data_IF_284146321841
#
_entry.id   IF_284146321841
#
_cell.length_a   1.000
_cell.length_b   1.000
_cell.length_c   1.000
_cell.angle_alpha   90.00
_cell.angle_beta   90.00
_cell.angle_gamma   90.00
#
_symmetry.space_group_name_H-M   'P 1'
#
loop_
_entity.id
_entity.type
_entity.pdbx_description
1 polymer ?
#
# COMPACT_ATOMS: atom_id res chain seq x y z
N UNK A 1 -23.59 3.16 5.95
CA UNK A 1 -23.16 3.62 4.99
C UNK A 1 -21.61 3.81 4.60
N UNK A 2 -21.37 4.05 2.63
CA UNK A 2 -20.43 4.37 2.26
C UNK A 2 -19.73 5.60 2.54
N UNK A 3 -18.55 5.63 3.12
CA UNK A 3 -17.78 6.75 3.26
C UNK A 3 -16.48 6.68 2.52
N UNK A 4 -16.35 8.01 1.98
CA UNK A 4 -15.30 8.63 1.56
C UNK A 4 -14.92 9.62 2.83
N UNK A 5 -13.39 9.69 3.07
CA UNK A 5 -12.77 10.31 4.07
C UNK A 5 -11.88 11.24 3.74
N UNK A 6 -11.60 12.57 3.99
CA UNK A 6 -10.73 13.35 3.10
C UNK A 6 -9.80 13.79 4.46
N UNK A 7 -8.46 13.98 4.77
CA UNK A 7 -8.25 14.76 5.41
C UNK A 7 -6.24 14.78 5.27
N UNK A 8 -5.62 15.46 5.96
CA UNK A 8 -4.39 15.93 6.09
C UNK A 8 -3.29 14.97 7.05
N UNK A 9 -2.40 14.31 6.51
CA UNK A 9 -1.45 13.64 7.55
C UNK A 9 -1.16 14.40 8.49
N UNK A 10 -0.56 14.09 9.64
CA UNK A 10 -0.18 15.08 10.69
C UNK A 10 1.35 14.84 10.85
N UNK A 11 2.08 14.07 9.79
CA UNK A 11 4.01 14.16 9.31
C UNK A 11 3.81 15.08 8.32
N UNK A 12 4.42 16.42 8.27
CA UNK A 12 4.59 16.91 6.74
C UNK A 12 6.35 17.19 6.23
N UNK A 13 6.91 16.72 7.60
CA UNK A 13 8.36 15.91 7.29
C UNK A 13 8.63 14.85 6.49
N UNK A 14 7.65 13.71 6.73
CA UNK A 14 7.43 12.34 6.41
C UNK A 14 6.86 12.66 5.07
N UNK A 15 5.79 13.37 4.70
CA UNK A 15 5.23 13.63 3.46
C UNK A 15 6.59 13.98 2.25
N UNK A 16 6.87 15.39 2.65
CA UNK A 16 8.55 15.86 2.15
C UNK A 16 9.14 14.52 1.78
N UNK A 17 9.88 13.75 2.93
CA UNK A 17 10.08 12.67 2.91
C UNK A 17 10.63 11.75 1.89
N UNK A 18 9.16 11.17 1.60
CA UNK A 18 8.52 10.30 1.10
C UNK A 18 8.40 10.51 -0.71
N UNK A 19 8.07 11.98 -0.78
CA UNK A 19 7.78 12.78 -1.99
C UNK A 19 9.04 12.69 -2.71
N UNK A 20 10.60 12.87 -2.31
CA UNK A 20 11.86 13.40 -2.20
C UNK A 20 11.81 11.63 -2.73
N UNK A 21 12.19 10.54 -1.64
CA UNK A 21 12.27 9.41 -1.90
C UNK A 21 11.74 8.77 -3.09
N UNK A 22 10.23 8.52 -3.79
CA UNK A 22 9.30 8.20 -4.43
C UNK A 22 10.71 9.01 -5.68
N UNK A 23 10.30 10.46 -5.76
CA UNK A 23 11.01 11.14 -7.36
C UNK A 23 12.27 10.64 -7.53
N UNK A 24 12.93 9.96 -6.95
CA UNK A 24 14.67 9.59 -6.59
C UNK A 24 14.40 8.84 -7.47
N UNK A 25 13.77 7.74 -7.15
CA UNK A 25 13.23 6.43 -7.15
C UNK A 25 12.78 6.19 -8.63
N UNK A 26 11.91 6.87 -9.09
CA UNK A 26 10.93 7.27 -10.22
C UNK A 26 12.32 7.46 -11.38
N UNK A 27 12.82 8.78 -10.89
CA UNK A 27 14.05 9.28 -11.88
C UNK A 27 15.33 8.59 -12.09
N UNK A 28 15.34 7.90 -11.15
CA UNK A 28 16.00 6.40 -11.59
C UNK A 28 15.91 5.33 -12.35
N UNK A 29 14.34 4.76 -12.08
CA UNK A 29 13.99 3.68 -12.95
C UNK A 29 13.87 4.76 -14.62
N UNK A 30 13.37 5.55 -15.09
CA UNK A 30 13.49 5.93 -16.14
C UNK A 30 15.29 6.28 -16.41
N UNK A 31 16.17 6.12 -16.12
CA UNK A 31 17.37 6.37 -16.40
C UNK A 31 18.23 5.13 -16.63
N UNK A 32 17.38 4.01 -15.95
CA UNK A 32 18.13 2.63 -16.23
C UNK A 32 16.90 1.46 -16.39
N UNK A 33 16.71 1.50 -17.86
CA UNK A 33 15.74 0.48 -18.28
C UNK A 33 15.87 -0.75 -17.49
N UNK A 34 17.21 -1.74 -17.23
CA UNK A 34 17.45 -2.60 -16.83
C UNK A 34 17.02 -2.99 -15.07
N UNK A 35 16.91 -1.66 -14.65
CA UNK A 35 16.37 -1.76 -12.94
C UNK A 35 14.40 -1.52 -13.22
N UNK A 36 13.66 -1.67 -14.08
CA UNK A 36 12.73 -1.57 -14.32
C UNK A 36 11.72 -2.69 -14.24
N UNK A 37 11.05 -3.16 -13.23
CA UNK A 37 9.92 -4.13 -13.01
C UNK A 37 9.39 -4.07 -14.01
N UNK A 38 8.29 -5.35 -14.58
CA UNK A 38 7.47 -5.42 -15.13
C UNK A 38 6.13 -4.36 -15.27
N UNK A 39 6.35 -4.91 -13.90
CA UNK A 39 4.58 -3.53 -13.26
C UNK A 39 4.97 -2.39 -13.89
N UNK A 40 6.38 -1.38 -13.08
CA UNK A 40 6.79 -0.53 -13.79
C UNK A 40 6.36 -0.27 -15.09
N UNK A 41 7.27 -1.11 -15.51
CA UNK A 41 6.53 -1.01 -17.44
C UNK A 41 5.68 -0.83 -17.88
N UNK A 42 4.50 -1.74 -17.47
CA UNK A 42 2.85 -1.73 -18.01
C UNK A 42 2.22 -0.66 -17.47
N UNK A 43 2.42 -0.17 -15.94
CA UNK A 43 1.41 0.49 -15.54
C UNK A 43 2.00 1.83 -14.68
N UNK A 44 3.36 1.90 -14.90
CA UNK A 44 4.17 2.94 -14.04
C UNK A 44 3.82 3.03 -12.85
N UNK A 45 3.67 1.65 -12.13
CA UNK A 45 2.99 1.22 -10.14
C UNK A 45 3.91 0.11 -10.03
N UNK A 46 4.75 -0.14 -9.01
CA UNK A 46 4.74 -1.11 -8.41
C UNK A 46 4.45 -1.37 -6.80
N UNK A 47 4.34 -2.57 -6.10
CA UNK A 47 3.36 -3.00 -5.29
C UNK A 47 4.88 -3.60 -3.96
N UNK A 48 4.84 -3.10 -3.21
CA UNK A 48 6.00 -3.22 -2.39
C UNK A 48 5.16 -4.05 -0.74
N UNK A 49 5.73 -5.14 -0.37
CA UNK A 49 5.17 -5.76 0.95
C UNK A 49 5.35 -6.75 0.71
N UNK A 50 4.36 -7.95 1.10
CA UNK A 50 3.53 -9.53 0.75
C UNK A 50 2.66 -9.81 0.33
N UNK A 51 2.44 -10.83 -0.83
CA UNK A 51 1.32 -11.52 -0.94
C UNK A 51 0.79 -12.58 -0.63
N UNK A 52 -0.44 -13.15 -0.76
CA UNK A 52 -0.17 -14.88 -1.23
C UNK A 52 -1.52 -14.95 -2.20
N UNK A 53 -1.19 -15.70 -2.85
CA UNK A 53 -1.50 -15.91 -4.27
C UNK A 53 -1.74 -17.88 -4.43
N UNK A 54 -0.46 -18.52 -4.35
CA UNK A 54 -0.28 -19.63 -4.54
C UNK A 54 -0.18 -20.70 -3.05
N UNK A 55 0.20 -19.97 -2.17
CA UNK A 55 0.89 -21.15 -1.06
C UNK A 55 -0.03 -20.33 0.57
N UNK A 56 -0.04 -21.18 1.39
CA UNK A 56 -0.49 -20.75 2.58
C UNK A 56 0.69 -20.25 3.91
N UNK A 57 1.78 -18.82 3.08
CA UNK A 57 2.37 -18.42 3.85
C UNK A 57 2.39 -17.02 2.85
N UNK A 58 2.74 -16.09 3.25
CA UNK A 58 3.06 -14.81 2.68
C UNK A 58 4.34 -14.85 2.09
N UNK A 59 4.45 -14.76 0.92
CA UNK A 59 6.01 -14.25 -0.03
C UNK A 59 6.07 -13.10 -0.34
N UNK A 60 7.42 -12.46 -0.34
CA UNK A 60 7.75 -10.97 -0.08
C UNK A 60 7.73 -10.67 -1.96
N UNK A 61 7.09 -9.46 -2.20
CA UNK A 61 6.80 -9.32 -3.82
C UNK A 61 7.81 -9.19 -4.70
N UNK A 62 7.70 -9.32 -5.73
CA UNK A 62 8.84 -9.14 -6.74
C UNK A 62 9.70 -7.81 -6.72
N UNK A 63 8.41 -7.20 -6.32
CA UNK A 63 9.46 -5.51 -6.66
C UNK A 63 9.90 -4.95 -5.02
N UNK A 64 9.50 -5.42 -3.90
CA UNK A 64 10.38 -5.99 -2.44
C UNK A 64 11.31 -6.93 -3.02
N UNK A 65 11.75 -7.25 -3.45
CA UNK A 65 12.97 -8.46 -3.50
C UNK A 65 13.52 -8.40 -4.48
N UNK A 66 13.48 -7.34 -5.62
CA UNK A 66 13.77 -6.82 -6.48
C UNK A 66 14.15 -7.66 -7.74
N UNK A 67 13.48 -8.47 -8.09
CA UNK A 67 13.88 -10.17 -8.25
C UNK A 67 14.05 -9.78 -10.11
N UNK A 68 13.95 -9.30 -10.30
CA UNK A 68 14.40 -8.69 -11.55
C UNK A 68 15.39 -7.99 -12.23
N UNK A 69 16.04 -7.68 -10.90
CA UNK A 69 17.59 -6.80 -10.96
C UNK A 69 18.26 -7.00 -9.77
N UNK A 70 19.37 -7.54 -9.58
CA UNK A 70 19.73 -7.48 -8.09
C UNK A 70 20.73 -6.01 -7.78
N UNK A 71 20.97 -5.51 -8.67
CA UNK A 71 21.63 -4.42 -8.10
C UNK A 71 20.94 -2.99 -8.37
N UNK A 72 19.64 -3.22 -8.22
CA UNK A 72 18.11 -2.56 -8.18
C UNK A 72 17.77 -2.54 -6.42
N UNK A 73 18.41 -3.86 -5.96
CA UNK A 73 17.48 -3.88 -4.50
C UNK A 73 17.90 -2.79 -3.66
N UNK A 74 19.34 -2.19 -3.76
CA UNK A 74 19.60 -0.98 -2.57
C UNK A 74 18.75 0.23 -2.87
N UNK A 75 18.54 0.60 -4.27
CA UNK A 75 17.68 1.43 -4.23
C UNK A 75 16.36 0.70 -3.99
N UNK A 76 15.77 -0.27 -3.92
CA UNK A 76 14.37 -0.44 -3.42
C UNK A 76 14.33 -0.48 -1.35
N UNK A 77 15.96 -0.94 -1.42
CA UNK A 77 15.91 -0.68 0.29
C UNK A 77 15.35 0.60 0.64
N UNK A 78 16.34 1.48 0.49
CA UNK A 78 16.51 2.88 0.57
C UNK A 78 15.11 3.83 0.41
N UNK A 79 14.63 3.55 -0.92
CA UNK A 79 12.79 3.79 -1.07
C UNK A 79 12.26 3.17 0.13
N UNK A 80 12.29 2.24 0.71
CA UNK A 80 11.42 1.63 2.21
C UNK A 80 11.56 1.93 3.06
N UNK A 81 12.64 2.03 3.30
CA UNK A 81 13.10 2.75 4.55
C UNK A 81 12.94 4.24 5.01
N UNK A 82 13.10 5.44 3.61
CA UNK A 82 11.78 6.54 3.56
C UNK A 82 10.64 6.52 3.60
N UNK A 83 9.94 5.18 3.07
CA UNK A 83 8.68 5.36 3.22
C UNK A 83 8.33 5.29 4.56
N UNK A 84 9.41 4.55 5.79
CA UNK A 84 8.94 3.81 7.50
C UNK A 84 7.82 5.09 7.81
N UNK A 85 8.40 6.74 7.55
CA UNK A 85 7.91 7.74 8.30
C UNK A 85 6.55 8.25 8.19
N UNK A 86 6.14 7.96 6.77
CA UNK A 86 4.95 8.06 6.32
C UNK A 86 4.02 7.42 6.53
N UNK A 87 4.80 6.00 6.83
CA UNK A 87 3.10 4.99 6.78
C UNK A 87 3.14 4.90 8.10
N UNK A 88 4.40 5.51 9.19
CA UNK A 88 3.57 5.63 10.87
C UNK A 88 2.60 6.34 10.51
N UNK A 89 2.23 7.38 9.89
CA UNK A 89 1.71 9.07 10.11
C UNK A 89 0.25 8.09 9.68
N UNK A 90 0.17 7.03 8.03
CA UNK A 90 -1.05 6.63 8.27
C UNK A 90 -1.58 5.71 8.88
N UNK A 91 -0.31 4.81 9.55
CA UNK A 91 -1.27 3.86 11.11
C UNK A 91 -1.59 4.88 11.95
N UNK A 92 -1.16 5.97 12.14
CA UNK A 92 -1.80 6.49 13.55
C UNK A 92 -3.19 6.86 13.02
N UNK A 93 -3.32 7.85 12.01
CA UNK A 93 -4.51 8.08 10.81
C UNK A 93 -5.66 7.28 11.15
N UNK A 94 -5.31 5.85 10.77
CA UNK A 94 -5.87 4.97 10.93
C UNK A 94 -6.56 4.29 11.89
N UNK A 95 -5.96 4.31 13.26
CA UNK A 95 -6.07 3.98 14.77
C UNK A 95 -6.56 5.35 15.14
N UNK A 96 -6.52 6.42 14.80
CA UNK A 96 -7.46 7.79 15.07
C UNK A 96 -8.61 7.37 14.62
N UNK A 97 -9.31 7.02 13.47
CA UNK A 97 -10.24 6.85 12.70
C UNK A 97 -11.35 5.85 12.48
N UNK A 98 -10.81 4.63 12.72
CA UNK A 98 -10.82 3.33 12.35
C UNK A 98 -10.18 1.92 13.32
N UNK A 99 -10.17 2.50 14.11
CA UNK A 99 -9.41 1.89 15.67
C UNK A 99 -9.93 0.40 15.99
N UNK A 100 -11.27 -0.02 15.35
CA UNK A 100 -11.32 -1.28 15.20
C UNK A 100 -10.62 -1.88 13.85
N UNK A 101 -10.75 -1.71 12.96
CA UNK A 101 -9.93 -1.96 11.65
C UNK A 101 -8.36 -1.92 12.16
N UNK A 102 -7.75 -0.83 12.75
CA UNK A 102 -6.53 -0.95 13.09
C UNK A 102 -6.22 -2.36 13.94
N UNK A 103 -7.04 -2.48 14.50
CA UNK A 103 -7.18 -3.19 15.94
C UNK A 103 -7.00 -5.19 14.86
N UNK A 104 -8.04 -5.15 14.18
CA UNK A 104 -8.21 -6.35 13.31
C UNK A 104 -6.99 -6.39 12.80
N UNK A 105 -6.23 -5.72 11.76
CA UNK A 105 -4.96 -5.68 11.08
C UNK A 105 -3.84 -5.92 11.84
N UNK A 106 -3.82 -5.07 12.93
CA UNK A 106 -2.69 -5.41 13.42
C UNK A 106 -2.75 -6.70 14.46
N UNK A 107 -3.35 -7.48 14.31
CA UNK A 107 -3.63 -9.16 14.73
C UNK A 107 -3.06 -9.82 13.56
N UNK A 108 -2.94 -9.40 12.17
CA UNK A 108 -2.27 -10.43 11.32
C UNK A 108 -0.99 -10.56 11.67
N UNK A 109 -0.67 -12.16 11.41
CA UNK A 109 0.52 -12.16 11.13
C UNK A 109 1.19 -12.11 9.94
N UNK A 110 2.31 -11.29 9.77
CA UNK A 110 3.26 -11.33 8.97
C UNK A 110 4.04 -11.86 9.26
N UNK A 111 4.27 -13.38 8.30
CA UNK A 111 5.38 -14.05 8.65
C UNK A 111 6.52 -13.24 8.31
N UNK A 112 7.72 -14.24 9.27
CA UNK A 112 9.18 -13.73 9.90
C UNK A 112 9.97 -13.32 8.73
N UNK A 113 9.29 -13.05 7.37
CA UNK A 113 9.89 -13.05 6.37
C UNK A 113 9.51 -11.37 5.46
N UNK A 114 8.30 -10.96 6.26
CA UNK A 114 7.64 -9.29 5.06
C UNK A 114 7.70 -8.67 6.42
N UNK A 115 8.70 -8.01 5.41
CA UNK A 115 9.03 -6.09 6.11
C UNK A 115 7.74 -5.71 6.60
N UNK A 116 7.75 -5.43 8.33
CA UNK A 116 6.81 -4.03 8.67
C UNK A 116 6.88 -2.74 8.56
N UNK A 117 7.19 -2.46 7.60
CA UNK A 117 7.28 -1.02 6.77
C UNK A 117 6.44 -0.04 6.71
N UNK A 118 5.40 -0.84 6.68
CA UNK A 118 3.78 -0.16 6.06
C UNK A 118 3.07 -0.14 7.38
N UNK A 119 3.32 -0.59 8.62
CA UNK A 119 2.95 -0.61 9.86
C UNK A 119 1.66 -2.22 9.52
N UNK A 120 0.65 -1.93 9.82
CA UNK A 120 -0.46 -3.07 9.84
C UNK A 120 -0.81 -3.33 8.27
N UNK A 121 -0.34 -2.97 7.57
CA UNK A 121 -0.45 -2.82 6.13
C UNK A 121 0.36 -4.23 5.57
N UNK A 122 -0.42 -5.22 5.15
CA UNK A 122 0.91 -5.89 4.23
C UNK A 122 1.25 -5.66 2.97
N UNK A 123 1.15 -4.48 2.03
CA UNK A 123 1.15 -4.37 1.12
C UNK A 123 0.37 -3.09 0.85
N UNK A 124 1.64 -2.19 0.27
CA UNK A 124 1.39 -1.06 -0.51
C UNK A 124 1.63 -1.08 -1.95
N UNK A 125 0.81 -0.18 -2.85
CA UNK A 125 0.85 0.06 -4.37
C UNK A 125 1.89 1.71 -4.34
N UNK A 126 2.31 2.11 -5.15
CA UNK A 126 2.63 3.34 -5.81
C UNK A 126 2.85 3.31 -6.95
N UNK A 127 1.96 4.56 -7.32
CA UNK A 127 1.89 4.84 -8.38
C UNK A 127 2.35 5.65 -8.83
N UNK A 128 3.21 6.19 -10.12
CA UNK A 128 4.27 6.83 -10.59
C UNK A 128 3.56 7.54 -11.87
N UNK A 129 2.57 8.81 -11.73
CA UNK A 129 2.35 9.70 -12.43
C UNK A 129 1.13 8.52 -13.08
N UNK A 130 0.43 8.37 -12.39
CA UNK A 130 -0.91 7.33 -13.58
C UNK A 130 -1.83 7.59 -13.61
N UNK A 131 -2.28 7.58 -14.57
CA UNK A 131 -3.96 8.44 -14.87
C UNK A 131 -4.50 6.34 -15.36
N UNK A 132 -5.26 6.51 -13.86
CA UNK A 132 -6.52 5.02 -13.72
C UNK A 132 -7.54 5.15 -14.82
N UNK A 133 -8.18 4.49 -15.78
CA UNK A 133 -9.27 4.47 -15.45
C UNK A 133 -10.21 3.92 -14.54
N UNK A 134 -11.79 3.99 -14.93
CA UNK A 134 -12.45 3.92 -13.77
C UNK A 134 -12.61 2.23 -13.41
N UNK A 135 -12.19 1.58 -12.19
CA UNK A 135 -12.28 0.16 -12.16
C UNK A 135 -12.43 -0.07 -10.58
N UNK A 136 -12.95 -1.04 -10.25
CA UNK A 136 -12.95 -1.81 -8.62
C UNK A 136 -11.85 -2.53 -7.99
N UNK A 137 -10.77 -2.68 -7.49
CA UNK A 137 -9.88 -3.59 -6.51
C UNK A 137 -10.50 -4.83 -6.46
N UNK A 138 -11.15 -5.30 -7.27
CA UNK A 138 -11.79 -6.84 -6.75
C UNK A 138 -10.83 -7.56 -6.26
N UNK A 139 -10.04 -7.51 -5.61
CA UNK A 139 -8.82 -8.53 -4.87
C UNK A 139 -8.67 -7.56 -3.45
N UNK A 140 -9.17 -6.72 -2.79
CA UNK A 140 -8.94 -5.94 -1.94
C UNK A 140 -9.83 -6.98 -1.16
N UNK A 141 -9.66 -6.10 -0.06
CA UNK A 141 -11.05 -7.24 1.29
C UNK A 141 -12.34 -5.89 0.79
N UNK A 142 -13.60 -6.93 0.99
CA UNK A 142 -14.72 -6.51 0.86
C UNK A 142 -15.03 -5.35 1.74
N UNK A 143 -14.95 -6.01 3.11
CA UNK A 143 -15.34 -5.01 3.91
C UNK A 143 -14.15 -4.27 4.81
N UNK A 144 -13.00 -3.94 4.39
CA UNK A 144 -11.78 -3.10 3.91
C UNK A 144 -12.03 -1.53 3.52
N UNK A 145 -10.96 -1.08 3.60
CA UNK A 145 -10.72 0.65 2.88
C UNK A 145 -8.92 0.15 2.66
N UNK A 146 -8.76 1.06 1.24
CA UNK A 146 -7.94 1.20 0.87
C UNK A 146 -7.70 2.73 1.42
N UNK A 147 -6.16 3.13 1.80
CA UNK A 147 -5.92 4.58 2.32
C UNK A 147 -4.83 5.33 1.30
N UNK A 148 -5.30 6.29 0.06
CA UNK A 148 -4.66 6.74 -0.86
C UNK A 148 -3.68 7.63 -0.26
N UNK A 149 -3.00 8.25 -0.46
CA UNK A 149 -1.78 9.38 0.16
C UNK A 149 -1.21 10.10 -1.29
N UNK A 150 -1.88 11.30 -1.29
CA UNK A 150 -1.18 12.00 -2.89
C UNK A 150 0.01 12.70 -2.22
N UNK A 151 0.95 12.68 -3.36
CA UNK A 151 2.34 13.12 -2.94
C UNK A 151 2.60 13.60 -4.43
N UNK A 152 4.12 14.84 -4.56
CA UNK A 152 4.32 15.31 -5.41
C UNK A 152 4.02 16.76 -5.46
N UNK A 153 4.53 17.16 -7.01
CA UNK A 153 3.81 18.69 -7.12
C UNK A 153 3.04 18.48 -8.71
N UNK A 154 1.90 18.80 -8.37
CA UNK A 154 0.82 18.65 -9.40
C UNK A 154 -0.09 19.18 -9.48
N UNK A 155 -0.76 19.61 -11.12
CA UNK A 155 -2.20 20.17 -11.21
C UNK A 155 -3.01 19.17 -11.86
N UNK A 156 -4.41 18.96 -11.77
CA UNK A 156 -5.21 17.79 -12.44
C UNK A 156 -5.28 16.43 -11.15
N UNK A 157 -5.38 15.65 -11.57
CA UNK A 157 -5.70 14.02 -11.18
C UNK A 157 -6.48 13.92 -9.96
N UNK A 158 -7.49 14.81 -9.90
CA UNK A 158 -8.59 14.24 -9.11
C UNK A 158 -9.13 13.03 -9.08
N UNK A 159 -9.68 12.53 -8.16
CA UNK A 159 -10.05 11.39 -7.30
C UNK A 159 -11.18 10.83 -7.66
N UNK A 160 -12.07 10.20 -8.78
CA UNK A 160 -13.49 10.36 -9.10
C UNK A 160 -13.56 9.01 -8.75
N UNK A 161 -15.19 9.14 -8.08
CA UNK A 161 -16.15 8.51 -7.49
C UNK A 161 -17.13 8.51 -8.55
N UNK A 162 -17.47 8.01 -9.55
CA UNK A 162 -19.11 8.12 -10.92
C UNK A 162 -19.93 7.70 -9.73
N UNK A 163 -20.36 6.45 -9.02
CA UNK A 163 -21.77 5.85 -8.32
C UNK A 163 -21.60 7.51 -7.41
N UNK A 164 -21.10 7.68 -6.72
CA UNK A 164 -21.25 8.90 -6.22
C UNK A 164 -21.35 10.39 -6.48
N UNK A 165 -21.29 10.39 -7.44
CA UNK A 165 -21.09 12.06 -8.36
C UNK A 165 -20.03 12.57 -7.02
N UNK A 166 -18.61 11.98 -6.81
CA UNK A 166 -18.03 12.81 -6.03
C UNK A 166 -16.72 12.86 -6.71
N UNK A 167 -16.43 14.15 -6.57
CA UNK A 167 -14.86 14.33 -7.11
C UNK A 167 -13.71 14.88 -6.16
N UNK A 168 -12.81 14.36 -5.94
CA UNK A 168 -11.93 14.73 -4.82
C UNK A 168 -10.47 15.44 -5.45
N UNK A 169 -10.34 16.88 -5.00
CA UNK A 169 -9.33 17.72 -5.78
C UNK A 169 -8.07 17.53 -4.13
N UNK A 170 -7.26 16.25 -4.32
CA UNK A 170 -6.00 15.76 -3.83
C UNK A 170 -5.33 17.10 -3.41
N UNK A 171 -4.70 17.44 -2.33
CA UNK A 171 -3.21 18.22 -2.91
C UNK A 171 -1.79 17.38 -1.97
N UNK A 172 -1.34 17.64 -2.34
CA UNK A 172 -0.17 17.18 -1.80
C UNK A 172 0.26 16.47 -0.01
N UNK A 173 0.55 15.32 0.24
CA UNK A 173 0.11 15.03 2.03
C UNK A 173 -1.35 14.62 2.47
N UNK A 174 -2.14 14.88 1.64
CA UNK A 174 -3.64 14.21 1.71
C UNK A 174 -3.53 12.87 1.42
N UNK A 175 -4.50 12.18 2.75
CA UNK A 175 -4.89 10.65 2.58
C UNK A 175 -6.70 11.00 2.18
N UNK A 176 -6.87 10.39 1.42
CA UNK A 176 -8.52 9.67 1.34
C UNK A 176 -8.33 7.98 1.26
N UNK A 177 -9.44 7.73 2.44
CA UNK A 177 -10.11 6.38 2.52
C UNK A 177 -11.16 6.18 1.88
N UNK A 178 -11.45 4.99 1.17
CA UNK A 178 -12.68 4.74 0.88
C UNK A 178 -12.84 2.84 0.42
N UNK A 179 -13.99 2.47 0.14
CA UNK A 179 -13.86 1.00 0.24
C UNK A 179 -13.89 0.86 -1.63
N UNK A 180 -12.11 0.52 -1.70
CA UNK A 180 -12.02 0.45 -3.28
C UNK A 180 -12.41 -0.80 -3.90
N UNK A 181 -13.08 -1.72 -3.12
CA UNK A 181 -13.83 -3.45 -3.53
C UNK A 181 -14.76 -2.97 -4.03
N UNK A 182 -16.14 -2.04 -3.48
CA UNK A 182 -17.20 -1.38 -3.84
C UNK A 182 -17.48 -0.26 -4.19
N UNK A 183 -16.19 0.59 -4.31
CA UNK A 183 -16.85 2.12 -5.25
C UNK A 183 -15.88 2.07 -6.73
N UNK A 184 -16.87 1.82 -7.79
CA UNK A 184 -15.89 2.35 -8.49
C UNK A 184 -14.75 3.63 -9.00
N UNK A 185 -13.78 3.33 -9.03
CA UNK A 185 -12.95 5.04 -8.94
C UNK A 185 -11.86 4.78 -9.70
N UNK A 186 -11.66 5.88 -9.99
CA UNK A 186 -10.33 6.22 -11.17
C UNK A 186 -10.29 7.92 -10.80
N UNK A 187 -8.74 8.54 -11.73
CA UNK A 187 -8.29 9.94 -11.59
C UNK A 187 -8.37 10.62 -12.97
N UNK A 188 -8.74 11.74 -12.75
CA UNK A 188 -9.06 12.51 -14.15
C UNK A 188 -7.13 12.93 -14.50
N UNK A 189 -6.68 12.83 -15.90
CA UNK A 189 -5.52 13.21 -16.51
C UNK A 189 -4.92 14.67 -15.49
N UNK A 190 -3.87 14.38 -15.57
CA UNK A 190 -2.89 15.36 -14.63
C UNK A 190 -2.35 16.51 -15.82
N UNK A 191 -2.73 17.67 -15.14
CA UNK A 191 -2.52 18.35 -16.15
C UNK A 191 -1.17 19.72 -16.45
N UNK A 192 -0.58 19.08 -15.04
CA UNK A 192 0.84 19.96 -15.22
C UNK A 192 1.73 19.14 -13.72
N UNK A 193 2.64 19.25 -13.81
CA UNK A 193 3.80 18.09 -12.93
C UNK A 193 3.64 16.96 -12.61
N UNK A 194 4.20 16.67 -11.62
CA UNK A 194 4.18 15.07 -11.53
C UNK A 194 3.35 14.54 -10.14
N UNK A 195 2.21 13.74 -10.38
CA UNK A 195 1.79 13.16 -9.42
C UNK A 195 1.62 11.76 -8.88
N UNK A 196 2.46 11.50 -7.41
CA UNK A 196 2.90 10.14 -6.94
C UNK A 196 1.58 9.87 -6.20
N UNK A 197 1.23 8.42 -5.94
CA UNK A 197 0.37 8.69 -4.99
C UNK A 197 0.88 6.77 -4.33
N UNK A 198 0.97 6.73 -2.89
CA UNK A 198 1.07 5.34 -1.99
C UNK A 198 -0.54 4.80 -1.75
N UNK A 199 -0.77 4.17 -2.15
CA UNK A 199 -2.01 3.38 -1.54
C UNK A 199 -1.79 2.30 -0.59
N UNK A 200 -2.30 2.01 0.27
CA UNK A 200 -2.40 1.23 1.33
C UNK A 200 -3.65 0.51 1.28
N UNK A 201 -3.55 -0.83 1.36
CA UNK A 201 -4.55 -1.49 1.08
C UNK A 201 -4.18 -3.34 1.67
N UNK A 202 -5.36 -3.80 1.95
CA UNK A 202 -5.21 -5.29 2.13
C UNK A 202 -6.17 -6.37 1.16
N UNK A 203 -5.14 -7.19 0.46
CA UNK A 203 -5.74 -8.05 -0.44
C UNK A 203 -6.70 -9.44 0.42
N UNK A 204 -7.50 -9.28 0.05
CA UNK A 204 -9.04 -10.84 0.69
C UNK A 204 -7.75 -12.16 1.35
N UNK A 205 -7.16 -12.16 0.11
CA UNK A 205 -6.71 -13.76 0.22
C UNK A 205 -5.93 -13.34 1.61
N UNK A 206 -5.60 -12.44 2.15
CA UNK A 206 -4.63 -12.06 3.70
C UNK A 206 -5.40 -12.46 4.89
N UNK A 207 -7.08 -12.31 4.29
CA UNK A 207 -7.68 -12.25 5.51
C UNK A 207 -9.04 -13.54 5.40
N UNK A 208 -8.22 -14.23 4.26
CA UNK A 208 -8.99 -16.08 4.12
C UNK A 208 -8.24 -16.90 5.14
N UNK A 209 -9.42 -17.62 5.73
CA UNK A 209 -9.54 -18.76 7.02
C UNK A 209 -8.33 -19.38 7.07
N UNK A 210 -7.62 -19.84 5.86
CA UNK A 210 -6.01 -20.42 5.70
C UNK A 210 -5.17 -19.79 6.86
N UNK A 211 -5.21 -18.50 6.99
CA UNK A 211 -4.62 -17.45 8.03
C UNK A 211 -5.10 -17.60 9.17
N UNK A 212 -6.03 -17.84 9.60
CA UNK A 212 -6.31 -17.94 11.11
C UNK A 212 -6.19 -19.32 11.24
N UNK A 213 -6.32 -20.01 10.83
CA UNK A 213 -6.29 -21.30 10.83
C UNK A 213 -4.33 -21.97 11.10
N UNK A 214 -3.61 -21.78 10.38
CA UNK A 214 -2.24 -21.20 10.42
C UNK A 214 -1.80 -21.55 11.82
N UNK A 215 -2.14 -20.22 12.92
CA UNK A 215 -2.42 -19.44 14.29
C UNK A 215 -2.74 -20.58 15.14
N UNK A 216 -3.99 -21.19 15.00
CA UNK A 216 -4.62 -22.31 15.67
C UNK A 216 -3.66 -23.18 15.85
N UNK A 217 -3.17 -23.79 15.43
CA UNK A 217 -1.95 -25.23 14.89
C UNK A 217 -0.88 -25.46 15.44
N UNK A 218 -0.45 -23.67 15.71
CA UNK A 218 1.13 -23.61 16.45
C UNK A 218 0.68 -23.16 17.56
N UNK A 219 0.20 -22.54 17.97
CA UNK A 219 -0.32 -22.90 20.19
C UNK A 219 -0.60 -23.55 20.19
N UNK A 220 -0.65 -24.76 19.97
CA UNK A 220 -0.82 -26.15 20.29
C UNK A 220 0.32 -27.07 20.44
N UNK A 221 1.40 -26.82 20.12
CA UNK A 221 2.77 -27.56 20.17
C UNK A 221 3.62 -27.71 21.16
N UNK A 222 3.21 -26.70 22.69
CA UNK A 222 4.21 -26.41 23.62
C UNK A 222 3.20 -26.53 24.94
N UNK A 223 2.91 -28.45 24.75
CA UNK A 223 2.96 -28.79 26.25
C UNK A 223 3.55 -29.92 26.27
N UNK A 224 5.05 -30.33 25.63
CA UNK A 224 5.65 -31.50 26.28
C UNK A 224 5.52 -31.38 27.95
N UNK A 225 4.54 -32.45 28.41
CA UNK A 225 5.05 -32.63 29.94
C UNK A 225 6.10 -33.65 30.03
N UNK A 226 6.58 -32.75 30.74
CA UNK A 226 7.40 -33.32 31.57
C UNK A 226 6.70 -34.00 32.91
N UNK A 227 7.05 -35.43 33.32
CA UNK A 227 6.09 -35.82 34.59
C UNK A 227 6.69 -36.58 34.87
N UNK A 228 7.19 -36.15 36.29
CA UNK A 228 8.12 -36.71 37.46
C UNK A 228 9.63 -37.88 36.61
#
# INVERSE_FOLDING_TARGET
MVVVHLDGLDDFNAVIEATKAINSYYFHMLDNPTHRSRSFWKNLAERFGAFISYGDLPYTTSDTASSHNIDHQNCVNDLLFALQPISNSVNRFVNKYYEHYYTKLSKLTMGPFVPRTFGIFPTIAINFNVISNYHWDSNDDPNGLCFLVALGDFEGGELCFPQLQILVKLKPGQIVAFPSYLLLHGNLPIIRGIRFSIVYFVHANFLSKKFEDFHKNNDNDTIIKIQD
#
